data_IF_504370023402
#
_entry.id   IF_504370023402
#
_cell.length_a   1.000
_cell.length_b   1.000
_cell.length_c   1.000
_cell.angle_alpha   90.00
_cell.angle_beta   90.00
_cell.angle_gamma   90.00
#
_symmetry.space_group_name_H-M   'P 1'
#
loop_
_entity.id
_entity.type
_entity.pdbx_description
1 polymer ?
#
# COMPACT_ATOMS: atom_id res chain seq x y z
N UNK A 1 5.36 -20.11 0.46
CA UNK A 1 4.93 -18.92 0.23
C UNK A 1 5.13 -18.80 -1.13
N UNK A 2 4.48 -17.89 -2.14
CA UNK A 2 4.61 -17.94 -3.41
C UNK A 2 4.98 -16.20 -3.01
N UNK A 3 5.96 -15.22 -3.26
CA UNK A 3 6.48 -14.21 -3.62
C UNK A 3 5.33 -13.39 -4.71
N UNK A 4 4.50 -13.72 -5.67
CA UNK A 4 4.53 -13.13 -6.32
C UNK A 4 5.08 -12.16 -7.48
N UNK A 5 4.88 -11.95 -8.84
CA UNK A 5 5.45 -11.20 -9.64
C UNK A 5 5.85 -9.51 -8.95
N UNK A 6 6.73 -9.05 -9.69
CA UNK A 6 7.36 -7.35 -8.74
C UNK A 6 6.76 -6.52 -10.09
N UNK A 7 5.19 -6.33 -8.98
CA UNK A 7 4.33 -4.94 -9.66
C UNK A 7 5.09 -3.77 -9.73
N UNK A 8 5.78 -3.78 -8.83
CA UNK A 8 6.04 -2.11 -8.32
C UNK A 8 7.06 -1.49 -9.50
N UNK A 9 6.99 -0.34 -9.53
CA UNK A 9 7.75 0.53 -10.81
C UNK A 9 9.30 0.35 -10.24
N UNK A 10 10.21 0.68 -11.41
CA UNK A 10 11.37 0.74 -11.08
C UNK A 10 11.06 2.35 -9.90
N UNK A 11 12.50 1.96 -8.71
CA UNK A 11 12.57 3.03 -7.61
C UNK A 11 12.83 3.72 -8.73
N UNK A 12 13.71 3.96 -9.56
CA UNK A 12 14.65 5.09 -10.21
C UNK A 12 13.19 5.53 -10.92
N UNK A 13 12.58 5.59 -11.57
CA UNK A 13 11.14 5.71 -11.91
C UNK A 13 10.32 6.12 -10.77
N UNK A 14 10.14 6.70 -9.94
CA UNK A 14 9.46 6.77 -8.62
C UNK A 14 10.11 8.17 -8.48
N UNK A 15 11.74 8.16 -8.27
CA UNK A 15 12.37 9.20 -7.87
C UNK A 15 12.71 9.78 -8.76
N UNK A 16 12.51 9.76 -10.33
CA UNK A 16 12.60 10.72 -11.36
C UNK A 16 10.68 11.64 -11.21
N UNK A 17 10.21 10.34 -11.39
CA UNK A 17 8.36 10.87 -11.33
C UNK A 17 8.26 12.11 -9.72
N UNK A 18 8.88 11.82 -8.59
CA UNK A 18 8.83 12.40 -7.35
C UNK A 18 9.71 13.83 -8.00
N UNK A 19 10.51 14.04 -8.38
CA UNK A 19 11.50 15.00 -8.51
C UNK A 19 10.87 16.28 -9.57
N UNK A 20 9.84 15.43 -10.48
CA UNK A 20 9.17 16.62 -11.82
C UNK A 20 8.05 17.30 -10.56
N UNK A 21 8.10 17.11 -9.70
CA UNK A 21 6.64 17.53 -8.97
C UNK A 21 6.92 18.30 -7.90
N UNK A 22 6.27 19.86 -7.86
CA UNK A 22 6.53 20.82 -6.92
C UNK A 22 5.95 20.63 -5.61
N UNK A 23 4.77 19.55 -5.35
CA UNK A 23 4.75 19.20 -4.05
C UNK A 23 4.33 18.23 -3.97
N UNK A 24 4.38 17.33 -3.21
CA UNK A 24 4.55 16.18 -2.62
C UNK A 24 3.83 15.55 -1.14
N UNK A 25 3.12 14.62 -1.24
CA UNK A 25 2.67 13.74 -0.01
C UNK A 25 2.74 12.29 -0.03
N UNK A 26 3.52 11.82 0.83
CA UNK A 26 3.54 10.96 1.38
C UNK A 26 2.83 9.38 2.48
N UNK A 27 2.36 8.82 1.88
CA UNK A 27 1.37 8.56 3.06
C UNK A 27 1.60 6.72 3.67
N UNK A 28 1.33 6.24 4.60
CA UNK A 28 1.64 4.92 4.76
C UNK A 28 -0.11 3.97 4.84
N UNK A 29 -0.15 3.18 3.27
CA UNK A 29 -1.18 2.18 3.11
C UNK A 29 -1.25 1.40 4.11
N UNK A 30 -2.15 1.44 5.37
CA UNK A 30 -1.96 0.52 6.55
C UNK A 30 -2.78 -0.74 6.28
N UNK A 31 -3.59 -1.05 5.77
CA UNK A 31 -4.31 -2.29 5.00
C UNK A 31 -4.73 -2.59 4.10
N UNK A 32 -4.80 -3.12 3.28
CA UNK A 32 -5.14 -2.94 1.98
C UNK A 32 -5.75 -4.49 1.57
N UNK A 33 -5.15 -5.62 2.04
CA UNK A 33 -5.62 -7.24 1.86
C UNK A 33 -6.20 -8.06 3.30
N UNK A 34 -7.39 -8.32 2.81
CA UNK A 34 -7.85 -9.57 3.92
C UNK A 34 -7.14 -10.81 3.44
N UNK A 35 -7.12 -11.92 4.55
CA UNK A 35 -6.42 -13.07 4.27
C UNK A 35 -7.41 -13.84 4.56
N UNK A 36 -7.53 -14.92 3.99
CA UNK A 36 -8.47 -15.80 3.60
C UNK A 36 -8.61 -16.42 4.93
N UNK A 37 -9.83 -16.82 5.53
CA UNK A 37 -10.20 -17.58 6.78
C UNK A 37 -9.20 -19.30 7.10
N UNK A 38 -8.28 -19.27 6.26
CA UNK A 38 -7.93 -20.87 6.41
C UNK A 38 -6.75 -20.36 6.29
N UNK A 39 -6.13 -19.28 5.55
CA UNK A 39 -4.79 -18.47 5.47
C UNK A 39 -4.31 -17.69 6.58
N UNK A 40 -5.44 -17.39 8.00
CA UNK A 40 -5.13 -16.78 9.08
C UNK A 40 -4.00 -17.73 10.22
N UNK A 41 -4.22 -19.01 9.82
CA UNK A 41 -3.49 -19.89 10.88
C UNK A 41 -2.05 -19.63 10.38
N UNK A 42 -1.73 -19.34 9.41
CA UNK A 42 -0.35 -19.45 9.13
C UNK A 42 0.44 -17.35 9.59
N UNK A 43 -0.42 -16.54 9.79
CA UNK A 43 0.08 -15.90 10.38
C UNK A 43 0.10 -15.57 11.91
N UNK A 44 0.03 -16.89 12.62
CA UNK A 44 -0.15 -16.96 13.88
C UNK A 44 1.31 -16.10 14.37
N UNK A 45 1.34 -15.14 15.49
CA UNK A 45 2.45 -14.70 16.36
C UNK A 45 1.87 -14.98 17.51
N UNK A 46 3.02 -15.35 18.68
CA UNK A 46 2.83 -15.38 19.92
C UNK A 46 3.66 -14.33 20.61
N UNK A 47 2.56 -13.58 21.65
CA UNK A 47 2.98 -12.70 22.31
C UNK A 47 2.95 -13.15 24.36
N UNK A 48 3.48 -12.55 24.75
CA UNK A 48 3.45 -13.05 26.46
C UNK A 48 2.81 -11.87 27.15
N UNK A 49 1.54 -12.51 27.19
CA UNK A 49 1.23 -11.42 28.38
C UNK A 49 1.35 -10.67 29.29
N UNK A 50 1.11 -9.42 29.87
CA UNK A 50 1.49 -8.73 31.48
C UNK A 50 1.58 -9.56 32.40
N UNK A 51 1.08 -11.15 32.21
CA UNK A 51 0.85 -12.19 33.65
C UNK A 51 2.00 -12.93 33.31
N UNK A 52 2.72 -12.67 31.75
CA UNK A 52 4.26 -13.75 31.72
C UNK A 52 2.91 -15.12 30.95
N UNK A 53 2.05 -14.90 30.63
CA UNK A 53 1.44 -16.06 29.52
C UNK A 53 1.66 -15.63 27.90
N UNK A 54 2.09 -17.22 27.35
CA UNK A 54 1.81 -17.18 25.98
C UNK A 54 0.59 -16.75 25.44
N UNK A 55 0.11 -16.36 24.94
CA UNK A 55 -1.03 -15.95 23.99
C UNK A 55 -0.89 -16.13 22.35
N UNK A 56 -1.53 -16.53 21.89
CA UNK A 56 -1.55 -16.78 20.06
C UNK A 56 -2.34 -15.41 19.57
N UNK A 57 -2.17 -14.85 18.82
CA UNK A 57 -2.74 -13.90 17.79
C UNK A 57 -2.65 -14.36 16.54
N UNK A 58 -3.90 -14.22 16.05
CA UNK A 58 -3.83 -14.07 14.53
C UNK A 58 -3.79 -13.20 13.58
N UNK A 59 -3.33 -12.62 12.36
CA UNK A 59 -3.87 -11.36 11.73
C UNK A 59 -4.43 -12.03 10.74
N UNK A 60 -5.54 -11.07 10.48
CA UNK A 60 -7.00 -11.02 9.54
C UNK A 60 -6.37 -10.54 8.13
N UNK A 61 -5.17 -9.29 8.38
CA UNK A 61 -4.98 -8.82 7.42
C UNK A 61 -3.51 -9.38 7.00
N UNK A 62 -3.05 -8.90 5.61
CA UNK A 62 -1.55 -9.32 5.37
C UNK A 62 -0.91 -8.38 5.83
N UNK A 63 -0.05 -8.65 6.74
CA UNK A 63 1.02 -7.87 7.23
C UNK A 63 2.77 -7.81 6.53
N UNK A 64 3.10 -6.59 6.96
CA UNK A 64 4.51 -6.52 6.77
C UNK A 64 5.17 -7.99 6.68
N UNK A 65 6.44 -8.03 6.36
CA UNK A 65 7.21 -9.60 6.22
C UNK A 65 6.90 -10.49 5.78
N UNK A 66 5.65 -10.72 4.74
CA UNK A 66 5.16 -11.68 4.50
C UNK A 66 5.83 -11.27 2.56
N UNK A 67 6.60 -12.35 2.05
CA UNK A 67 6.83 -12.73 0.92
C UNK A 67 5.98 -12.05 -0.29
N UNK A 68 4.66 -12.23 0.20
CA UNK A 68 3.56 -11.89 -1.05
C UNK A 68 2.94 -10.45 -0.86
N UNK A 69 3.74 -9.89 0.46
CA UNK A 69 2.54 -8.59 0.81
C UNK A 69 2.95 -7.57 0.01
N UNK A 70 3.98 -7.37 -0.64
CA UNK A 70 4.30 -6.29 -2.08
C UNK A 70 3.54 -6.53 -3.31
N UNK A 71 3.26 -7.83 -3.70
CA UNK A 71 2.66 -8.72 -4.55
C UNK A 71 0.91 -7.96 -4.36
N UNK A 72 0.45 -8.14 -3.09
CA UNK A 72 -0.77 -8.23 -3.18
C UNK A 72 -1.21 -6.89 -3.02
N UNK A 73 -0.51 -6.03 -1.89
CA UNK A 73 -0.39 -4.84 -1.62
C UNK A 73 -0.91 -3.77 -3.18
N UNK A 74 0.46 -3.53 -4.23
CA UNK A 74 0.47 -3.37 -5.33
C UNK A 74 -0.97 -3.85 -6.11
N UNK A 75 -0.94 -4.99 -6.26
CA UNK A 75 -2.02 -5.73 -7.42
C UNK A 75 -3.43 -5.44 -6.78
N UNK A 76 -3.79 -5.12 -5.78
CA UNK A 76 -5.34 -4.66 -5.01
C UNK A 76 -5.29 -3.01 -4.99
N UNK A 77 -3.53 -2.48 -5.37
CA UNK A 77 -4.38 -0.78 -5.93
C UNK A 77 -4.29 -0.67 -7.29
N UNK A 78 -3.92 -1.38 -8.27
CA UNK A 78 -3.98 -1.50 -9.46
C UNK A 78 -5.52 -1.70 -9.75
N UNK A 79 -5.93 -3.36 -9.34
CA UNK A 79 -7.49 -3.17 -9.48
C UNK A 79 -8.27 -2.18 -8.80
N UNK A 80 -8.04 -1.06 -7.93
CA UNK A 80 -8.70 -0.18 -7.16
C UNK A 80 -8.86 1.28 -8.49
N UNK A 81 -7.66 1.12 -9.52
CA UNK A 81 -7.60 2.34 -10.34
C UNK A 81 -8.28 1.71 -11.60
N UNK A 82 -8.00 0.36 -11.59
CA UNK A 82 -9.57 -0.20 -13.03
C UNK A 82 -10.86 -0.28 -12.67
N UNK A 83 -11.49 -0.36 -11.12
CA UNK A 83 -12.69 -0.26 -10.79
C UNK A 83 -13.28 1.05 -10.65
N UNK A 84 -12.14 1.92 -10.01
CA UNK A 84 -12.75 3.18 -9.32
C UNK A 84 -12.09 4.56 -9.86
N UNK A 85 -10.97 4.29 -10.53
CA UNK A 85 -10.03 5.33 -11.11
C UNK A 85 -10.46 6.46 -11.71
N UNK A 86 -11.82 6.16 -12.37
CA UNK A 86 -12.68 7.02 -13.47
C UNK A 86 -13.66 7.79 -12.52
N UNK A 87 -12.96 7.57 -11.23
CA UNK A 87 -14.16 8.94 -10.22
C UNK A 87 -13.45 9.86 -9.60
N UNK A 88 -11.81 8.93 -9.42
CA UNK A 88 -10.65 9.07 -9.07
C UNK A 88 -9.06 10.06 -9.71
N UNK A 89 -9.81 10.79 -11.07
CA UNK A 89 -8.28 10.47 -12.04
C UNK A 89 -7.47 11.38 -11.62
N UNK A 90 -7.69 12.06 -10.54
CA UNK A 90 -6.37 13.24 -10.11
C UNK A 90 -5.40 12.06 -9.31
N UNK A 91 -6.11 10.95 -8.64
CA UNK A 91 -5.37 9.91 -7.40
C UNK A 91 -5.00 9.06 -8.57
N UNK A 92 -4.85 8.70 -9.51
CA UNK A 92 -4.61 7.62 -10.48
C UNK A 92 -2.90 7.14 -10.59
N UNK A 93 -2.74 8.76 -11.26
CA UNK A 93 -1.29 8.99 -11.72
C UNK A 93 -0.10 8.96 -10.75
N UNK A 94 -0.66 9.26 -9.36
CA UNK A 94 0.31 8.77 -7.75
C UNK A 94 -0.25 7.12 -7.63
N UNK A 95 -0.88 6.49 -7.39
CA UNK A 95 -1.09 5.35 -7.57
C UNK A 95 -0.66 4.20 -8.38
N UNK A 96 0.03 4.77 -9.56
CA UNK A 96 0.23 4.07 -11.00
C UNK A 96 1.71 4.21 -10.78
N UNK A 97 2.73 5.49 -10.90
CA UNK A 97 3.51 5.89 -10.73
C UNK A 97 4.44 6.30 -9.36
N UNK A 98 3.73 6.62 -8.37
CA UNK A 98 4.17 7.00 -7.06
C UNK A 98 4.41 5.91 -6.23
N UNK A 99 3.59 4.63 -6.13
CA UNK A 99 3.44 3.52 -5.52
C UNK A 99 4.81 2.59 -5.16
N UNK A 100 4.94 2.83 -3.68
CA UNK A 100 6.29 1.64 -3.18
C UNK A 100 5.84 0.67 -2.40
N UNK A 101 5.19 -0.60 -2.61
CA UNK A 101 5.12 -1.41 -1.72
C UNK A 101 3.90 -1.42 -0.66
N UNK A 102 3.88 -0.21 -0.19
CA UNK A 102 3.08 0.19 1.30
C UNK A 102 2.95 1.86 1.15
N UNK A 103 3.96 2.45 0.61
CA UNK A 103 3.90 4.07 0.15
C UNK A 103 3.05 4.37 -1.09
N UNK A 104 1.97 5.58 -0.68
CA UNK A 104 1.71 5.90 -1.76
C UNK A 104 2.29 7.25 -1.75
N UNK A 105 2.58 7.65 -3.14
CA UNK A 105 3.63 9.33 -3.47
C UNK A 105 2.85 9.94 -3.77
N UNK A 106 1.87 11.03 -3.79
CA UNK A 106 1.13 11.59 -4.55
C UNK A 106 1.23 12.60 -4.63
N UNK A 107 1.28 13.62 -6.08
CA UNK A 107 1.78 14.76 -6.12
C UNK A 107 0.98 15.58 -7.31
N UNK A 108 0.96 17.27 -6.96
CA UNK A 108 0.52 18.30 -7.52
C UNK A 108 1.71 19.18 -8.40
N UNK A 109 0.97 19.64 -9.23
CA UNK A 109 2.27 20.54 -10.04
C UNK A 109 1.84 22.14 -9.99
N UNK A 110 -0.13 22.48 -9.20
CA UNK A 110 -0.84 23.25 -8.52
C UNK A 110 -0.51 23.56 -7.56
N UNK A 111 -1.19 24.99 -7.13
CA UNK A 111 -0.63 25.19 -5.58
C UNK A 111 -1.38 24.01 -4.44
N UNK A 112 -0.84 24.03 -3.25
CA UNK A 112 -1.15 23.04 -2.24
C UNK A 112 -2.72 22.83 -1.93
N UNK A 113 -3.62 23.46 -2.15
CA UNK A 113 -4.59 23.19 -2.01
C UNK A 113 -5.31 22.22 -2.75
N UNK A 114 -4.75 21.91 -4.24
CA UNK A 114 -4.94 20.18 -4.84
C UNK A 114 -4.41 19.46 -4.35
N UNK A 115 -3.06 19.68 -4.01
CA UNK A 115 -2.62 18.49 -3.06
C UNK A 115 -3.33 17.92 -2.05
N UNK A 116 -4.22 18.56 -1.41
CA UNK A 116 -4.58 18.06 -0.46
C UNK A 116 -5.89 17.96 -0.62
N UNK A 117 -7.06 18.69 -2.06
CA UNK A 117 -8.24 17.73 -3.03
C UNK A 117 -7.38 16.29 -2.67
N UNK A 118 -6.46 15.59 -3.77
CA UNK A 118 -5.43 14.73 -3.76
C UNK A 118 -5.44 13.53 -2.98
N UNK A 119 -5.57 14.35 -1.57
CA UNK A 119 -5.02 13.68 -0.67
C UNK A 119 -6.72 12.88 0.35
N UNK A 120 -7.38 13.96 -0.26
CA UNK A 120 -8.74 13.93 0.42
C UNK A 120 -9.63 13.10 -0.20
N UNK A 121 -9.21 12.67 -1.50
CA UNK A 121 -9.97 11.51 -2.81
C UNK A 121 -9.27 10.05 -2.71
#
# INVERSE_FOLDING_TARGET
MLTGSNLNPDRSDILIYIRRQRYLFATDITKVTKIHKEDCDLQMILWIDEKGAVVPYHFTTVTHGIKAAPFLAVSTLLQLVEDEGSNYPLTVPSIIHGSCVVDIVGSANTPKQQLIKVALQ
#
